data_IF_135350592624
#
_entry.id   IF_135350592624
#
_cell.length_a   1.000
_cell.length_b   1.000
_cell.length_c   1.000
_cell.angle_alpha   90.00
_cell.angle_beta   90.00
_cell.angle_gamma   90.00
#
_symmetry.space_group_name_H-M   'P 1'
#
loop_
_entity.id
_entity.type
_entity.pdbx_description
1 polymer ?
#
# COMPACT_ATOMS: atom_id res chain seq x y z
N UNK A 1 9.76 5.28 -3.61
CA UNK A 1 8.94 5.96 -3.68
C UNK A 1 8.55 7.70 -4.12
N UNK A 2 7.67 8.62 -4.39
CA UNK A 2 8.03 9.57 -4.43
C UNK A 2 7.74 9.96 -2.73
N UNK A 3 8.64 11.45 -2.24
CA UNK A 3 8.06 11.79 -0.56
C UNK A 3 7.67 12.69 -0.58
N UNK A 4 6.54 13.69 -0.18
CA UNK A 4 5.77 14.86 0.04
C UNK A 4 6.73 15.66 0.53
N UNK A 5 7.20 16.95 -0.07
CA UNK A 5 8.21 17.85 0.57
C UNK A 5 7.96 18.51 2.07
N UNK A 6 6.51 18.35 2.63
CA UNK A 6 6.17 18.80 3.92
C UNK A 6 5.54 17.68 4.79
N UNK A 7 5.75 17.44 5.61
CA UNK A 7 4.59 16.63 6.63
C UNK A 7 3.24 17.42 6.36
N UNK A 8 2.14 16.46 6.34
CA UNK A 8 0.91 17.15 6.05
C UNK A 8 -0.68 16.19 6.83
N UNK A 9 -1.38 16.46 7.82
CA UNK A 9 -2.92 15.94 7.59
C UNK A 9 -3.20 15.36 6.57
N UNK A 10 -4.33 15.01 6.47
CA UNK A 10 -5.06 14.08 5.41
C UNK A 10 -6.12 14.94 5.48
N UNK A 11 -6.05 15.71 4.14
CA UNK A 11 -6.98 16.91 3.89
C UNK A 11 -6.92 16.82 2.37
N UNK A 12 -8.10 17.56 1.83
CA UNK A 12 -8.02 17.61 0.38
C UNK A 12 -7.08 17.79 -0.33
N UNK A 13 -6.60 18.88 0.58
CA UNK A 13 -5.08 19.66 -0.71
C UNK A 13 -4.20 18.76 -0.59
N UNK A 14 -3.58 18.20 0.87
CA UNK A 14 -2.25 17.20 0.59
C UNK A 14 -2.93 15.98 -0.11
N UNK A 15 -3.83 15.77 0.02
CA UNK A 15 -4.32 14.26 -1.22
C UNK A 15 -4.61 15.12 -2.51
N UNK A 16 -4.85 16.18 -3.16
CA UNK A 16 -5.04 16.91 -4.05
C UNK A 16 -3.70 16.77 -4.96
N UNK A 17 -2.22 17.07 -3.25
CA UNK A 17 -0.60 16.89 -4.04
C UNK A 17 -0.45 15.60 -4.32
N UNK A 18 -0.84 14.42 -3.97
CA UNK A 18 -0.75 13.20 -3.69
C UNK A 18 -1.08 12.54 -5.22
N UNK A 19 -2.64 12.94 -5.57
CA UNK A 19 -3.22 12.78 -6.73
C UNK A 19 -2.43 13.59 -7.95
N UNK A 20 -1.82 14.68 -7.49
CA UNK A 20 -0.80 15.54 -8.74
C UNK A 20 0.25 14.75 -9.37
N UNK A 21 0.91 14.41 -8.32
CA UNK A 21 2.34 13.81 -7.97
C UNK A 21 2.10 12.43 -9.06
N UNK A 22 1.05 11.63 -8.30
CA UNK A 22 0.89 10.79 -9.53
C UNK A 22 0.60 10.71 -10.69
N UNK A 23 -0.61 11.49 -11.25
CA UNK A 23 -0.70 11.96 -13.12
C UNK A 23 0.49 12.53 -13.27
N UNK A 24 1.13 13.00 -12.31
CA UNK A 24 2.50 13.64 -13.81
C UNK A 24 3.49 13.15 -13.50
N UNK A 25 3.59 11.72 -12.94
CA UNK A 25 4.66 10.57 -12.99
C UNK A 25 4.69 10.72 -14.70
N UNK A 26 6.17 10.21 -15.08
CA UNK A 26 6.53 10.05 -16.17
C UNK A 26 7.94 8.98 -16.27
N UNK A 27 7.62 8.32 -17.04
CA UNK A 27 8.23 6.84 -16.80
C UNK A 27 10.01 7.35 -17.69
N UNK A 28 10.78 6.26 -17.37
CA UNK A 28 11.99 6.46 -17.87
C UNK A 28 12.71 7.03 -19.12
N UNK A 29 11.30 7.00 -19.98
CA UNK A 29 11.64 7.65 -21.10
C UNK A 29 10.71 8.68 -21.72
N UNK A 30 10.54 9.71 -20.24
CA UNK A 30 10.02 10.75 -20.38
C UNK A 30 7.78 10.83 -20.95
N UNK A 31 7.82 9.79 -21.31
CA UNK A 31 5.91 9.55 -21.60
C UNK A 31 5.66 9.89 -20.41
N UNK A 32 4.58 10.06 -20.00
CA UNK A 32 3.18 10.57 -18.80
C UNK A 32 2.92 9.33 -19.02
N UNK A 33 2.66 8.69 -17.36
CA UNK A 33 1.88 7.24 -16.99
C UNK A 33 0.57 7.57 -16.71
N UNK A 34 0.13 9.28 -16.21
CA UNK A 34 -1.12 9.34 -16.07
C UNK A 34 -1.89 8.67 -15.04
N UNK A 35 -0.96 8.03 -13.92
CA UNK A 35 -1.49 6.98 -12.47
C UNK A 35 -2.68 7.40 -11.71
N UNK A 36 -3.49 6.92 -11.72
CA UNK A 36 -4.49 6.97 -11.13
C UNK A 36 -4.54 6.26 -9.84
N UNK A 37 -4.71 7.54 -8.78
CA UNK A 37 -4.70 7.02 -7.24
C UNK A 37 -5.67 6.20 -6.65
N UNK A 38 -5.34 4.73 -5.98
CA UNK A 38 -6.93 3.83 -5.96
C UNK A 38 -6.51 3.58 -4.55
N UNK A 39 -5.48 3.79 -3.96
CA UNK A 39 -5.50 2.69 -2.41
C UNK A 39 -4.86 3.69 -1.24
N UNK A 40 -5.41 3.82 -0.48
CA UNK A 40 -4.69 4.91 0.40
C UNK A 40 -4.62 4.02 1.30
N UNK A 41 -3.07 3.79 2.28
CA UNK A 41 -2.68 3.04 3.46
C UNK A 41 -2.02 3.56 4.40
N UNK A 42 -2.91 3.71 5.63
CA UNK A 42 -2.41 4.51 7.05
C UNK A 42 -2.17 3.41 7.98
N UNK A 43 -1.54 4.09 8.67
CA UNK A 43 -0.93 3.47 10.24
C UNK A 43 -2.54 3.51 11.25
N UNK A 44 -2.41 3.05 12.46
CA UNK A 44 -3.87 2.84 13.22
C UNK A 44 -4.21 3.89 13.96
N UNK A 45 -3.35 5.20 14.08
CA UNK A 45 -3.92 6.42 14.57
C UNK A 45 -3.80 7.38 13.72
N UNK A 46 -4.13 6.64 12.19
CA UNK A 46 -4.67 7.98 11.35
C UNK A 46 -6.05 7.15 10.90
N UNK A 47 -6.37 6.06 11.30
CA UNK A 47 -7.48 5.54 10.36
C UNK A 47 -9.05 6.15 10.27
N UNK A 48 -9.14 6.75 11.44
CA UNK A 48 -10.09 7.62 11.82
C UNK A 48 -10.27 8.95 10.69
N UNK A 49 -9.64 9.63 11.02
CA UNK A 49 -9.00 10.56 9.90
C UNK A 49 -8.80 10.09 8.21
N UNK A 50 -8.90 8.91 8.16
CA UNK A 50 -8.65 8.67 7.05
C UNK A 50 -10.21 7.99 6.67
N UNK A 51 -10.92 7.31 7.10
CA UNK A 51 -12.08 6.84 7.41
C UNK A 51 -13.35 8.32 6.90
N UNK A 52 -13.29 9.27 7.66
CA UNK A 52 -13.85 10.28 7.92
C UNK A 52 -13.83 11.21 6.52
N UNK A 53 -12.74 11.07 5.75
CA UNK A 53 -12.29 11.80 4.51
C UNK A 53 -12.60 10.85 3.68
N UNK A 54 -12.77 9.46 3.69
CA UNK A 54 -13.29 8.90 2.67
C UNK A 54 -14.63 8.34 2.68
N UNK A 55 -15.60 8.87 3.59
CA UNK A 55 -16.87 8.63 4.10
C UNK A 55 -17.67 9.44 2.95
N UNK A 56 -18.63 8.88 2.06
CA UNK A 56 -19.86 9.78 1.68
C UNK A 56 -20.31 10.56 2.41
N UNK A 57 -19.81 12.08 2.18
CA UNK A 57 -21.22 12.92 2.83
C UNK A 57 -21.45 13.25 2.08
N UNK A 58 -23.10 13.91 2.37
CA UNK A 58 -23.99 14.84 1.21
C UNK A 58 -23.16 15.89 1.68
N UNK A 59 -22.76 17.11 1.47
CA UNK A 59 -22.39 18.42 1.20
C UNK A 59 -23.79 19.19 1.14
N UNK A 60 -24.03 20.61 2.09
CA UNK A 60 -25.01 21.00 1.79
C UNK A 60 -24.95 22.53 0.88
N UNK A 61 -23.20 22.35 0.75
CA UNK A 61 -22.66 23.77 0.10
C UNK A 61 -21.71 22.98 -0.44
N UNK A 62 -21.43 23.45 -1.86
CA UNK A 62 -20.47 23.26 -3.21
C UNK A 62 -19.03 23.40 -2.71
N UNK A 63 -18.58 24.26 -1.72
CA UNK A 63 -17.33 24.38 -1.46
C UNK A 63 -16.71 23.58 -0.28
N UNK A 64 -17.83 22.63 -0.05
CA UNK A 64 -17.07 21.49 0.74
C UNK A 64 -17.45 19.95 0.28
N UNK A 65 -18.25 19.72 -0.73
CA UNK A 65 -17.76 18.83 -1.46
C UNK A 65 -16.67 18.12 -1.62
N UNK A 66 -16.30 17.18 -1.11
CA UNK A 66 -15.22 15.88 -0.97
C UNK A 66 -14.94 15.24 -2.36
N UNK A 67 -13.91 15.49 -3.01
CA UNK A 67 -13.47 14.96 -4.08
C UNK A 67 -13.15 13.29 -4.38
N UNK A 68 -13.02 12.95 -3.13
CA UNK A 68 -11.95 11.76 -2.70
C UNK A 68 -12.82 10.85 -1.77
N UNK A 69 -14.37 11.37 -2.03
CA UNK A 69 -14.71 10.15 -1.59
C UNK A 69 -15.46 9.21 -2.48
N UNK A 70 -14.99 7.91 -2.11
CA UNK A 70 -15.63 6.77 -2.70
C UNK A 70 -14.84 6.24 -3.94
N UNK A 71 -13.29 7.31 -4.11
CA UNK A 71 -12.55 7.23 -5.05
C UNK A 71 -10.84 6.29 -4.85
N UNK A 72 -11.32 6.03 -3.45
CA UNK A 72 -9.98 5.43 -2.97
C UNK A 72 -10.25 4.32 -1.72
N UNK A 73 -9.96 3.11 -1.81
CA UNK A 73 -9.84 2.20 -1.31
C UNK A 73 -8.67 2.23 0.02
N UNK A 74 -9.45 2.54 1.36
CA UNK A 74 -8.03 2.96 2.55
C UNK A 74 -8.35 1.07 3.00
N UNK A 75 -6.98 1.10 3.49
CA UNK A 75 -6.14 0.01 3.72
C UNK A 75 -5.44 0.22 5.17
N UNK A 76 -5.54 -0.33 6.51
CA UNK A 76 -4.88 -0.32 7.63
C UNK A 76 -3.72 -1.13 7.71
N UNK A 77 -2.71 -0.75 8.39
CA UNK A 77 -1.50 -1.65 9.03
C UNK A 77 -1.03 -1.14 10.31
N UNK A 78 -0.78 -2.06 11.22
CA UNK A 78 -0.46 -1.79 12.26
C UNK A 78 1.05 -1.61 12.27
N UNK A 79 1.92 -2.01 10.77
CA UNK A 79 3.30 -1.89 11.06
C UNK A 79 3.69 -0.41 9.84
N UNK A 80 2.74 0.85 10.07
CA UNK A 80 2.91 1.71 10.12
C UNK A 80 3.19 2.46 11.27
N UNK A 81 3.80 2.92 11.95
CA UNK A 81 3.95 3.51 13.13
C UNK A 81 4.11 5.12 13.21
N UNK A 82 2.90 5.92 13.29
CA UNK A 82 2.88 7.57 13.71
C UNK A 82 2.06 7.93 12.85
N UNK A 83 2.34 9.37 12.14
CA UNK A 83 1.49 9.92 11.46
C UNK A 83 1.42 10.09 9.83
N UNK A 84 2.64 8.70 9.40
CA UNK A 84 2.80 8.37 7.83
C UNK A 84 1.80 7.84 7.22
N UNK A 85 1.22 8.78 6.47
CA UNK A 85 0.07 7.72 5.25
C UNK A 85 0.79 8.03 3.18
N UNK A 86 0.22 7.02 3.00
CA UNK A 86 0.27 6.52 1.19
C UNK A 86 -0.25 6.81 0.84
N UNK A 87 -0.04 6.99 -0.61
CA UNK A 87 -0.69 6.86 -1.40
C UNK A 87 -0.18 5.84 -2.78
N UNK A 88 -1.09 4.73 -3.14
CA UNK A 88 -0.52 4.10 -4.29
C UNK A 88 -1.47 4.20 -5.78
N UNK A 89 -0.93 3.84 -6.44
CA UNK A 89 -1.52 3.74 -7.94
C UNK A 89 -2.51 2.46 -7.68
N UNK A 90 -3.41 2.48 -8.72
CA UNK A 90 -4.05 0.82 -9.43
C UNK A 90 -2.67 -0.21 -9.66
N UNK A 91 -2.88 -1.62 -9.03
CA UNK A 91 -1.63 -2.34 -9.19
C UNK A 91 -1.86 -2.83 -10.72
N UNK A 92 -2.97 -2.42 -11.39
CA UNK A 92 -3.41 -3.09 -12.85
C UNK A 92 -2.35 -1.86 -13.65
N UNK A 93 -2.47 -0.47 -13.24
CA UNK A 93 -1.53 0.46 -14.06
C UNK A 93 -0.32 -0.38 -13.56
N UNK A 94 0.32 0.01 -12.30
CA UNK A 94 1.98 -0.13 -12.01
C UNK A 94 1.76 -0.79 -10.60
N UNK A 95 2.04 -1.50 -10.89
CA UNK A 95 2.40 -2.93 -9.51
C UNK A 95 3.41 -2.13 -9.10
N UNK A 96 3.62 -2.05 -7.80
CA UNK A 96 4.96 -1.15 -6.64
C UNK A 96 5.49 -2.43 -6.05
N UNK A 97 4.52 -3.52 -5.76
CA UNK A 97 5.22 -4.96 -5.02
C UNK A 97 4.56 -6.06 -5.49
N UNK A 98 5.46 -6.84 -5.63
CA UNK A 98 5.15 -8.43 -6.16
C UNK A 98 5.52 -9.62 -5.15
N UNK A 99 4.86 -10.68 -5.42
CA UNK A 99 5.34 -11.60 -4.18
C UNK A 99 4.72 -12.79 -4.80
N UNK A 100 5.85 -13.89 -4.21
CA UNK A 100 6.02 -15.48 -5.10
C UNK A 100 6.22 -16.49 -4.30
N UNK A 101 5.74 -17.55 -4.98
CA UNK A 101 6.16 -18.76 -4.00
C UNK A 101 6.89 -19.25 -5.07
N UNK A 102 7.74 -20.55 -4.64
CA UNK A 102 8.65 -21.35 -5.52
C UNK A 102 7.77 -22.39 -6.28
N UNK A 103 8.50 -21.96 -7.57
CA UNK A 103 7.15 -23.15 -8.56
C UNK A 103 6.88 -24.45 -8.45
N UNK A 104 5.90 -24.91 -8.39
CA UNK A 104 5.15 -26.07 -7.80
C UNK A 104 4.92 -26.26 -6.05
N UNK A 105 5.44 -25.53 -5.48
CA UNK A 105 5.04 -25.01 -4.45
C UNK A 105 4.50 -23.95 -3.54
N UNK A 106 3.18 -24.22 -3.39
CA UNK A 106 2.28 -23.27 -3.13
C UNK A 106 1.86 -23.44 -1.78
N UNK A 107 2.40 -24.64 -1.18
CA UNK A 107 1.76 -25.08 -0.08
C UNK A 107 3.11 -25.40 1.24
N UNK A 108 3.15 -25.01 2.28
CA UNK A 108 4.53 -25.54 3.51
C UNK A 108 4.97 -27.00 3.18
N UNK A 109 5.94 -27.37 2.79
CA UNK A 109 6.23 -29.32 2.76
C UNK A 109 6.55 -29.52 4.16
N UNK A 110 5.88 -30.22 4.26
CA UNK A 110 6.15 -31.47 5.61
C UNK A 110 7.27 -32.40 5.87
N UNK A 111 8.26 -32.75 6.30
CA UNK A 111 9.12 -34.01 6.29
C UNK A 111 9.12 -34.62 7.66
N UNK A 112 8.25 -35.68 7.76
CA UNK A 112 8.65 -36.59 9.13
C UNK A 112 10.12 -37.90 8.84
N UNK A 113 10.88 -37.21 10.20
CA UNK A 113 12.20 -38.48 9.73
C UNK A 113 11.95 -39.57 10.86
N UNK A 114 11.95 -40.68 11.40
CA UNK A 114 12.29 -41.33 12.83
C UNK A 114 13.69 -41.51 12.47
N UNK A 115 14.75 -40.81 12.73
CA UNK A 115 15.96 -40.80 13.21
C UNK A 115 16.76 -42.33 13.83
N UNK A 116 17.41 -42.62 13.45
CA UNK A 116 17.42 -44.46 13.95
C UNK A 116 18.81 -43.87 14.79
N UNK A 117 18.72 -45.07 15.94
CA UNK A 117 19.27 -44.82 17.67
C UNK A 117 18.90 -43.77 18.37
N UNK A 118 17.96 -43.19 18.53
CA UNK A 118 17.05 -42.25 19.26
C UNK A 118 15.36 -42.30 19.04
N UNK A 119 15.06 -42.36 20.35
CA UNK A 119 13.44 -42.16 20.23
C UNK A 119 12.70 -41.21 20.56
N UNK A 120 12.45 -40.75 18.78
CA UNK A 120 11.69 -39.33 18.54
C UNK A 120 11.46 -39.46 17.24
N UNK A 121 10.59 -38.60 16.63
CA UNK A 121 10.22 -38.46 15.33
C UNK A 121 10.83 -36.90 15.34
N UNK A 122 11.70 -36.57 14.10
CA UNK A 122 11.75 -34.87 13.42
C UNK A 122 10.82 -34.35 12.63
N UNK A 123 10.52 -33.01 13.01
CA UNK A 123 9.47 -32.33 11.94
C UNK A 123 10.25 -31.51 11.30
N UNK A 124 10.05 -31.24 9.72
CA UNK A 124 10.38 -30.69 9.31
C UNK A 124 9.16 -29.34 8.54
N UNK A 125 9.67 -27.97 8.56
CA UNK A 125 8.57 -27.63 7.55
C UNK A 125 9.24 -26.32 7.24
N UNK A 126 8.71 -26.58 5.41
CA UNK A 126 9.37 -25.63 5.09
C UNK A 126 8.88 -24.83 4.17
N UNK A 127 8.54 -23.20 4.29
CA UNK A 127 8.06 -22.56 3.23
C UNK A 127 8.89 -21.51 2.25
N UNK A 128 8.92 -21.53 1.02
CA UNK A 128 9.58 -20.84 0.51
C UNK A 128 8.77 -19.54 0.28
N UNK A 129 8.59 -18.28 0.33
CA UNK A 129 7.94 -17.37 0.22
C UNK A 129 9.26 -16.03 -0.14
N UNK A 130 8.74 -15.10 -1.59
CA UNK A 130 9.59 -14.33 -1.35
C UNK A 130 8.88 -12.93 -1.88
N UNK A 131 9.20 -12.09 -1.42
CA UNK A 131 8.08 -10.52 -1.41
C UNK A 131 9.80 -9.57 -2.08
N UNK A 132 8.88 -8.06 -2.69
CA UNK A 132 9.85 -7.26 -2.92
C UNK A 132 9.43 -6.18 -3.26
N UNK A 133 9.96 -5.33 -3.34
CA UNK A 133 9.23 -3.90 -4.23
C UNK A 133 9.87 -3.88 -5.58
N UNK A 134 9.11 -3.45 -6.58
CA UNK A 134 9.45 -3.35 -8.39
C UNK A 134 9.75 -2.32 -8.77
N UNK A 135 8.70 -1.36 -7.93
CA UNK A 135 8.33 0.20 -8.96
C UNK A 135 8.02 1.04 -8.13
N UNK A 136 9.01 2.33 -7.79
CA UNK A 136 8.76 3.40 -7.11
C UNK A 136 7.82 4.21 -7.71
N UNK A 137 7.41 4.02 -8.91
CA UNK A 137 6.60 5.10 -9.46
C UNK A 137 4.95 5.07 -8.99
N UNK A 138 4.94 4.33 -8.66
CA UNK A 138 3.12 3.96 -8.49
C UNK A 138 2.95 4.47 -7.03
N UNK A 139 3.71 5.06 -6.22
CA UNK A 139 3.82 5.19 -4.88
C UNK A 139 3.76 6.53 -4.35
N UNK A 140 3.37 7.54 -3.41
CA UNK A 140 3.76 8.66 -2.96
C UNK A 140 3.39 8.31 -1.49
N UNK A 141 4.52 9.16 -0.39
CA UNK A 141 4.57 9.21 0.76
C UNK A 141 4.70 10.23 1.34
N UNK A 142 3.64 10.49 2.28
CA UNK A 142 3.91 11.67 3.25
C UNK A 142 4.12 11.04 4.65
N UNK A 143 5.03 12.15 5.18
CA UNK A 143 5.26 11.70 6.93
C UNK A 143 3.63 12.15 8.20
N UNK A 144 2.90 12.45 7.62
CA UNK A 144 2.26 13.07 8.37
C UNK A 144 1.96 14.19 9.44
N UNK A 145 1.40 14.80 9.36
CA UNK A 145 1.31 15.46 10.90
C UNK A 145 0.38 14.82 12.05
#
# INVERSE_FOLDING_TARGET
MTKAAAAAAINITSLSLARAALRKRKSLDGAELELSAAIMLVGPDKETEAQQLLAPIQAQQAGNVNPFSGTLSLEVTAKITGNAWYVFASPAEVPCFEWGLLEGYSAPRFRMEEPFGVQGTKFSLEHDFGCGAIDFRGGYKNAGA
#
